data_IF_293062098523
#
_entry.id   IF_293062098523
#
_cell.length_a   1.000
_cell.length_b   1.000
_cell.length_c   1.000
_cell.angle_alpha   90.00
_cell.angle_beta   90.00
_cell.angle_gamma   90.00
#
_symmetry.space_group_name_H-M   'P 1'
#
loop_
_entity.id
_entity.type
_entity.pdbx_description
1 polymer ?
#
# COMPACT_ATOMS: atom_id res chain seq x y z
N UNK A 1 -75.84 8.66 -5.76
CA UNK A 1 -74.44 8.18 -6.50
C UNK A 1 -72.79 8.41 -6.02
N UNK A 2 -72.35 7.83 -5.10
CA UNK A 2 -70.79 7.93 -3.87
C UNK A 2 -69.87 7.76 -5.45
N UNK A 3 -68.73 8.56 -5.28
CA UNK A 3 -67.67 8.94 -6.34
C UNK A 3 -66.87 8.01 -5.54
N UNK A 4 -66.52 6.69 -5.82
CA UNK A 4 -65.00 5.75 -5.28
C UNK A 4 -63.85 6.10 -5.91
N UNK A 5 -63.71 6.82 -6.92
CA UNK A 5 -61.92 7.03 -7.24
C UNK A 5 -61.36 7.64 -7.08
N UNK A 6 -61.32 8.39 -5.75
CA UNK A 6 -60.32 9.26 -5.30
C UNK A 6 -59.58 8.34 -3.67
N UNK A 7 -60.53 7.41 -3.03
CA UNK A 7 -60.53 6.95 -2.19
C UNK A 7 -58.57 5.92 -2.38
N UNK A 8 -58.65 5.39 -3.20
CA UNK A 8 -57.59 4.30 -3.49
C UNK A 8 -56.45 5.08 -3.77
N UNK A 9 -56.30 6.55 -4.50
CA UNK A 9 -55.28 7.03 -5.15
C UNK A 9 -54.27 7.16 -3.72
N UNK A 10 -55.03 7.75 -2.95
CA UNK A 10 -53.99 7.93 -1.61
C UNK A 10 -53.81 7.58 -0.75
N UNK A 11 -54.20 6.31 -0.88
CA UNK A 11 -53.66 4.74 0.34
C UNK A 11 -52.49 4.44 -0.89
N UNK A 12 -51.99 4.38 -2.25
CA UNK A 12 -50.99 4.44 -2.84
C UNK A 12 -49.46 5.12 -2.66
N UNK A 13 -50.38 6.15 -2.46
CA UNK A 13 -49.06 7.41 -2.26
C UNK A 13 -48.22 7.19 -0.88
N UNK A 14 -49.37 7.32 -0.02
CA UNK A 14 -48.75 7.21 1.35
C UNK A 14 -48.13 5.59 1.92
N UNK A 15 -48.21 4.82 1.43
CA UNK A 15 -47.55 3.42 1.45
C UNK A 15 -46.12 3.47 0.63
N UNK A 16 -45.95 4.36 -0.47
CA UNK A 16 -44.74 4.54 -1.38
C UNK A 16 -43.70 5.27 -0.55
N UNK A 17 -44.12 6.57 0.51
CA UNK A 17 -43.51 7.46 1.19
C UNK A 17 -42.76 6.69 2.16
N UNK A 18 -43.52 5.81 2.99
CA UNK A 18 -42.91 5.21 4.05
C UNK A 18 -41.73 3.92 3.86
N UNK A 19 -41.92 3.11 2.60
CA UNK A 19 -41.15 2.45 2.22
C UNK A 19 -40.09 2.99 1.70
N UNK A 20 -39.61 4.57 1.36
CA UNK A 20 -38.73 5.80 1.01
C UNK A 20 -38.08 5.80 1.90
N UNK A 21 -38.87 6.05 3.29
CA UNK A 21 -37.82 6.38 4.34
C UNK A 21 -37.10 5.42 4.94
N UNK A 22 -37.76 4.10 5.14
CA UNK A 22 -36.69 2.98 5.85
C UNK A 22 -35.59 2.72 4.80
N UNK A 23 -35.23 2.96 3.86
CA UNK A 23 -33.89 2.51 3.41
C UNK A 23 -32.81 3.38 3.85
N UNK A 24 -33.14 4.77 4.20
CA UNK A 24 -32.26 5.67 4.49
C UNK A 24 -31.31 5.42 6.19
N UNK A 25 -31.67 4.63 6.62
CA UNK A 25 -31.56 4.99 8.15
C UNK A 25 -30.99 3.44 8.28
N UNK A 26 -30.10 2.89 7.41
CA UNK A 26 -29.05 1.69 7.20
C UNK A 26 -27.80 2.16 7.12
N UNK A 27 -27.57 3.31 7.28
CA UNK A 27 -26.19 3.93 7.18
C UNK A 27 -25.07 4.47 8.37
N UNK A 28 -25.95 4.24 9.31
CA UNK A 28 -25.56 4.44 10.78
C UNK A 28 -25.11 3.44 11.45
N UNK A 29 -24.40 2.59 10.57
CA UNK A 29 -24.04 1.88 11.37
C UNK A 29 -23.02 2.27 12.19
N UNK A 30 -22.33 1.94 13.83
CA UNK A 30 -21.20 2.68 14.39
C UNK A 30 -20.05 1.54 13.86
N UNK A 31 -19.43 2.51 13.29
CA UNK A 31 -17.90 1.75 12.90
C UNK A 31 -17.47 1.46 14.44
N UNK A 32 -17.45 -0.09 14.23
CA UNK A 32 -16.57 -0.75 15.38
C UNK A 32 -15.38 -0.21 15.36
N UNK A 33 -14.71 0.32 15.81
CA UNK A 33 -13.15 0.70 15.89
C UNK A 33 -12.91 -0.25 16.68
N UNK A 34 -12.38 -1.49 15.94
CA UNK A 34 -11.74 -2.62 16.35
C UNK A 34 -10.25 -2.09 16.70
N UNK A 35 -9.94 -2.13 18.17
CA UNK A 35 -8.76 -2.13 18.47
C UNK A 35 -7.84 -3.12 18.62
N UNK A 36 -8.21 -3.04 17.16
CA UNK A 36 -7.06 -4.59 16.99
C UNK A 36 -6.15 -4.09 16.30
N UNK A 37 -5.44 -4.85 17.45
CA UNK A 37 -4.03 -5.00 17.76
C UNK A 37 -3.62 -5.73 16.68
N UNK A 38 -2.36 -4.57 15.38
CA UNK A 38 -2.60 -4.95 14.28
C UNK A 38 -1.71 -6.40 13.55
N UNK A 39 -2.21 -6.84 13.04
CA UNK A 39 -1.78 -8.38 12.64
C UNK A 39 -0.26 -9.02 12.93
N UNK A 40 0.83 -7.83 13.09
CA UNK A 40 2.49 -7.90 13.16
C UNK A 40 2.81 -7.55 14.49
N UNK A 41 2.04 -6.94 15.58
CA UNK A 41 2.47 -6.54 17.16
C UNK A 41 3.02 -7.71 17.63
N UNK A 42 4.04 -7.42 18.25
CA UNK A 42 4.90 -8.21 18.60
C UNK A 42 5.63 -9.59 18.06
N UNK A 43 5.50 -9.13 16.36
CA UNK A 43 6.52 -10.33 15.91
C UNK A 43 7.89 -9.63 15.34
N UNK A 44 8.98 -10.86 16.03
CA UNK A 44 10.05 -10.82 15.79
C UNK A 44 10.56 -10.40 14.46
N UNK A 45 9.81 -9.01 13.69
CA UNK A 45 10.69 -9.09 12.09
C UNK A 45 11.34 -7.95 11.53
N UNK A 46 11.67 -7.78 11.10
CA UNK A 46 12.79 -6.87 11.45
C UNK A 46 13.96 -6.66 12.20
N UNK A 47 14.77 -5.87 12.52
CA UNK A 47 15.74 -5.17 13.42
C UNK A 47 16.83 -4.49 12.81
N UNK A 48 18.20 -4.26 13.62
CA UNK A 48 19.49 -4.01 13.05
C UNK A 48 19.69 -4.50 12.14
N UNK A 49 20.47 -4.21 11.27
CA UNK A 49 21.13 -4.71 9.99
C UNK A 49 22.74 -3.88 9.78
N UNK A 50 23.63 -4.30 9.14
CA UNK A 50 24.57 -3.49 8.62
C UNK A 50 24.40 -4.64 7.25
N UNK A 51 24.94 -3.71 6.06
CA UNK A 51 24.96 -4.20 4.99
C UNK A 51 25.90 -3.75 4.20
N UNK A 52 26.73 -4.36 2.58
CA UNK A 52 26.80 -3.32 1.37
C UNK A 52 26.05 -2.88 0.72
N UNK A 53 26.81 -1.76 0.52
CA UNK A 53 25.47 -0.79 -0.54
C UNK A 53 26.18 -1.11 -2.14
N UNK A 54 25.26 -0.83 -3.06
CA UNK A 54 25.96 -1.23 -4.34
C UNK A 54 26.93 -0.27 -4.87
N UNK A 55 27.31 0.91 -4.23
CA UNK A 55 28.76 1.80 -4.37
C UNK A 55 29.78 0.77 -3.39
N UNK A 56 29.49 -0.43 -2.85
CA UNK A 56 30.73 -1.09 -2.05
C UNK A 56 31.08 -0.16 -0.73
N UNK A 57 29.87 0.35 0.19
CA UNK A 57 29.75 1.17 1.31
C UNK A 57 29.36 0.63 2.14
N UNK A 58 29.60 1.08 3.49
CA UNK A 58 28.74 0.51 4.62
C UNK A 58 27.45 0.88 4.98
N UNK A 59 26.13 0.15 5.18
CA UNK A 59 24.75 0.60 5.46
C UNK A 59 24.59 0.07 6.36
N UNK A 60 24.00 1.06 7.44
CA UNK A 60 23.10 0.16 8.42
C UNK A 60 21.67 0.80 8.22
N UNK A 61 21.00 0.42 9.31
CA UNK A 61 19.40 0.79 9.62
C UNK A 61 19.20 1.84 10.48
N UNK A 62 20.12 2.35 10.96
CA UNK A 62 19.93 3.21 11.38
C UNK A 62 20.20 4.98 10.74
N UNK A 63 20.81 4.42 9.32
CA UNK A 63 21.26 5.26 8.51
C UNK A 63 19.65 5.60 7.40
N UNK A 64 18.83 5.04 7.88
CA UNK A 64 17.12 5.51 7.09
C UNK A 64 16.18 5.89 8.70
N UNK A 65 16.35 6.21 9.42
CA UNK A 65 16.19 6.69 10.73
C UNK A 65 15.00 7.43 10.37
N UNK A 66 14.20 7.71 10.62
CA UNK A 66 12.55 8.74 10.75
C UNK A 66 12.27 8.55 8.90
N UNK A 67 12.67 7.58 8.32
CA UNK A 67 12.15 7.17 6.86
C UNK A 67 10.91 5.97 7.11
N UNK A 68 10.38 5.69 6.28
CA UNK A 68 9.44 4.36 5.93
C UNK A 68 10.24 4.19 4.97
N UNK A 69 10.52 2.57 4.83
CA UNK A 69 10.87 1.79 4.51
C UNK A 69 10.01 0.44 3.30
N UNK A 70 10.49 0.83 1.93
CA UNK A 70 9.88 -0.16 1.16
C UNK A 70 11.42 -1.09 0.89
N UNK A 71 10.97 -2.29 1.57
CA UNK A 71 12.22 -3.15 1.20
C UNK A 71 11.79 -4.81 0.95
N UNK A 72 12.64 -4.97 -0.53
CA UNK A 72 12.44 -6.00 -1.30
C UNK A 72 13.42 -7.09 -1.33
N UNK A 73 12.97 -8.01 -0.72
CA UNK A 73 14.02 -9.41 -0.89
C UNK A 73 14.43 -9.65 -2.25
N UNK A 74 14.99 -10.31 -3.03
CA UNK A 74 15.51 -10.68 -4.26
C UNK A 74 16.72 -11.28 -4.74
N UNK A 75 17.05 -10.92 -5.92
CA UNK A 75 18.59 -11.51 -6.61
C UNK A 75 18.39 -11.06 -7.91
N UNK A 76 19.47 -10.40 -8.75
CA UNK A 76 19.28 -9.83 -9.70
C UNK A 76 18.80 -10.67 -10.94
N UNK A 77 19.81 -11.91 -10.68
CA UNK A 77 19.54 -13.25 -11.61
C UNK A 77 18.33 -13.74 -11.95
N UNK A 78 17.39 -13.37 -11.12
CA UNK A 78 15.46 -13.91 -10.81
C UNK A 78 15.42 -13.84 -12.49
N UNK A 79 14.98 -14.77 -13.12
CA UNK A 79 14.76 -14.89 -14.13
C UNK A 79 12.66 -14.15 -14.62
N UNK A 80 11.99 -13.97 -13.47
CA UNK A 80 10.95 -13.96 -13.07
C UNK A 80 10.35 -13.44 -12.56
N UNK A 81 9.72 -13.15 -11.90
CA UNK A 81 9.46 -12.25 -10.43
C UNK A 81 10.04 -11.22 -9.84
N UNK A 82 10.98 -11.05 -9.58
CA UNK A 82 11.99 -10.09 -8.64
C UNK A 82 12.04 -8.93 -10.02
N UNK A 83 12.61 -8.70 -11.30
CA UNK A 83 12.07 -7.42 -11.66
C UNK A 83 10.96 -7.09 -12.27
N UNK A 84 9.81 -7.76 -12.38
CA UNK A 84 8.54 -7.35 -12.35
C UNK A 84 8.03 -6.78 -10.91
N UNK A 85 8.48 -7.42 -10.03
CA UNK A 85 7.90 -6.67 -8.76
C UNK A 85 8.28 -5.26 -8.78
N UNK A 86 9.85 -5.72 -8.77
CA UNK A 86 10.55 -4.12 -8.06
C UNK A 86 10.28 -3.05 -9.39
N UNK A 87 10.12 -3.06 -10.26
CA UNK A 87 9.41 -2.25 -11.46
C UNK A 87 8.00 -1.87 -10.91
N UNK A 88 6.81 -3.03 -10.58
CA UNK A 88 5.90 -2.44 -10.28
C UNK A 88 5.82 -1.53 -8.94
N UNK A 89 6.51 -1.42 -7.76
CA UNK A 89 6.68 -1.14 -6.72
C UNK A 89 7.66 0.15 -6.86
N UNK A 90 8.19 0.39 -7.65
CA UNK A 90 9.14 1.61 -8.16
C UNK A 90 8.25 2.58 -8.90
N UNK A 91 7.73 2.25 -9.78
CA UNK A 91 6.20 2.86 -10.70
C UNK A 91 5.22 3.50 -9.86
N UNK A 92 4.69 2.55 -8.85
CA UNK A 92 4.15 2.91 -7.23
C UNK A 92 4.52 3.87 -6.72
N UNK A 93 6.46 3.67 -6.17
CA UNK A 93 6.85 5.03 -5.50
C UNK A 93 6.83 6.25 -6.53
N UNK A 94 6.89 6.35 -7.68
CA UNK A 94 7.21 7.71 -8.88
C UNK A 94 5.89 8.16 -8.77
N UNK A 95 4.76 7.57 -9.08
CA UNK A 95 3.64 7.48 -8.85
C UNK A 95 3.11 8.53 -7.51
N UNK A 96 3.43 7.90 -6.42
CA UNK A 96 3.27 8.42 -4.58
C UNK A 96 4.32 9.89 -4.69
N UNK A 97 5.59 10.09 -5.32
CA UNK A 97 5.92 11.18 -5.14
C UNK A 97 5.28 12.15 -5.81
N UNK A 98 5.04 12.08 -7.15
CA UNK A 98 3.95 12.88 -8.01
C UNK A 98 3.11 13.55 -7.18
N UNK A 99 2.68 12.30 -6.39
CA UNK A 99 1.12 13.04 -5.74
C UNK A 99 1.62 13.52 -4.67
N UNK A 100 2.36 13.28 -4.28
CA UNK A 100 2.53 14.02 -2.16
C UNK A 100 3.97 13.75 -2.23
N UNK A 101 4.83 15.03 -3.19
CA UNK A 101 6.21 15.08 -2.67
C UNK A 101 6.90 14.85 -1.45
N UNK A 102 5.98 15.58 -0.50
CA UNK A 102 6.68 15.62 0.81
C UNK A 102 6.62 14.47 1.38
N UNK A 103 5.71 13.67 1.31
CA UNK A 103 5.66 12.25 2.14
C UNK A 103 6.94 11.40 1.18
N UNK A 104 6.41 11.14 -0.18
CA UNK A 104 7.04 10.12 -1.05
C UNK A 104 8.60 10.60 -1.09
N UNK A 105 9.15 12.00 -0.78
CA UNK A 105 10.79 12.07 -0.28
C UNK A 105 10.85 11.07 1.21
N UNK A 106 10.06 10.88 2.04
CA UNK A 106 10.51 10.19 3.22
C UNK A 106 10.30 8.75 2.88
N UNK A 107 10.31 8.46 1.90
CA UNK A 107 9.62 6.98 1.70
C UNK A 107 11.07 6.35 1.24
N UNK A 108 11.70 5.22 1.76
CA UNK A 108 13.17 4.79 1.06
C UNK A 108 13.31 3.52 0.39
N UNK A 109 13.06 3.48 -0.79
CA UNK A 109 12.90 1.84 -1.34
C UNK A 109 14.51 1.10 -1.00
N UNK A 110 14.49 -0.11 -1.16
CA UNK A 110 15.89 -0.77 -0.76
C UNK A 110 15.91 -2.08 -1.05
N UNK A 111 16.75 -2.65 -2.19
CA UNK A 111 16.62 -3.74 -2.61
C UNK A 111 17.53 -4.79 -1.84
N UNK A 112 17.63 -5.62 -1.28
CA UNK A 112 18.35 -6.51 -0.67
C UNK A 112 18.32 -8.20 -1.00
N UNK A 113 19.79 -8.08 -1.13
CA UNK A 113 19.85 -9.80 -2.36
C UNK A 113 20.24 -10.62 -1.25
N UNK A 114 19.32 -11.49 -1.58
CA UNK A 114 19.65 -12.71 -0.88
C UNK A 114 20.00 -13.84 -1.52
N UNK A 115 21.08 -13.42 -2.82
CA UNK A 115 21.89 -14.40 -2.92
C UNK A 115 23.51 -13.05 -3.71
N UNK A 116 24.12 -12.96 -2.25
CA UNK A 116 25.32 -12.15 -2.49
C UNK A 116 26.51 -12.92 -3.34
N UNK A 117 26.33 -13.68 -3.47
CA UNK A 117 27.21 -14.60 -3.89
C UNK A 117 28.01 -14.29 -5.42
N UNK A 118 26.41 -14.25 -5.78
CA UNK A 118 26.72 -13.66 -7.58
C UNK A 118 26.25 -12.20 -7.75
N UNK A 119 25.25 -11.12 -6.77
CA UNK A 119 25.07 -10.34 -6.46
C UNK A 119 25.74 -9.02 -6.04
N UNK A 120 27.18 -9.10 -6.65
CA UNK A 120 28.09 -8.18 -6.40
C UNK A 120 27.79 -6.86 -6.13
N UNK A 121 28.54 -5.52 -5.36
CA UNK A 121 27.86 -4.38 -5.46
C UNK A 121 27.64 -3.79 -7.35
N UNK A 122 28.38 -4.41 -7.94
CA UNK A 122 28.55 -3.62 -9.52
C UNK A 122 27.30 -4.06 -10.24
N UNK A 123 27.00 -5.55 -10.01
CA UNK A 123 26.18 -6.02 -10.41
C UNK A 123 24.68 -5.51 -9.72
N UNK A 124 24.40 -5.60 -8.63
CA UNK A 124 23.36 -4.54 -7.95
C UNK A 124 23.24 -3.38 -8.31
N UNK A 125 24.55 -2.68 -8.87
CA UNK A 125 24.17 -1.05 -9.18
C UNK A 125 23.49 -0.87 -10.34
N UNK A 126 24.04 -2.23 -11.45
CA UNK A 126 23.56 -2.21 -12.80
C UNK A 126 21.99 -2.66 -12.87
N UNK A 127 21.53 -3.50 -11.93
CA UNK A 127 20.21 -4.23 -11.53
C UNK A 127 19.36 -2.40 -10.99
N UNK A 128 19.37 -2.08 -10.37
CA UNK A 128 18.61 -1.12 -9.44
C UNK A 128 18.68 0.09 -10.25
N UNK A 129 19.65 0.49 -11.28
CA UNK A 129 19.91 1.74 -11.42
C UNK A 129 18.35 2.02 -12.76
N UNK A 130 17.93 0.82 -13.58
CA UNK A 130 16.95 0.78 -14.23
C UNK A 130 15.62 0.82 -13.79
N UNK A 131 15.44 0.75 -12.51
CA UNK A 131 14.34 1.44 -11.96
C UNK A 131 13.56 2.25 -11.38
N UNK A 132 14.83 2.66 -10.36
CA UNK A 132 14.51 4.29 -9.57
C UNK A 132 15.74 4.79 -8.96
N UNK A 133 15.80 6.10 -9.53
CA UNK A 133 17.19 6.43 -9.02
C UNK A 133 17.30 6.62 -7.66
N UNK A 134 16.68 6.39 -7.02
CA UNK A 134 16.33 6.55 -5.24
C UNK A 134 16.44 4.44 -4.63
N UNK A 135 16.67 3.46 -5.67
CA UNK A 135 16.60 2.15 -5.31
C UNK A 135 18.30 1.97 -5.16
#
# INVERSE_FOLDING_TARGET
>A
MMNIPNMVRNAGRASLLLIFGAALAGCNAPSATQDATPPLAGAKIGGPFSLTDQDGKPVRDSDFAGRYRIVYFGYSYCPDICPVDVQKLMRGLAAFEKADPARGAKVQPMFITVDPARDTPAVLKAFVSRYHPRL
#
